data_IF_686427129840
#
_entry.id   IF_686427129840
#
_cell.length_a   1.000
_cell.length_b   1.000
_cell.length_c   1.000
_cell.angle_alpha   90.00
_cell.angle_beta   90.00
_cell.angle_gamma   90.00
#
_symmetry.space_group_name_H-M   'P 1'
#
loop_
_entity.id
_entity.type
_entity.pdbx_description
1 polymer ?
#
# COMPACT_ATOMS: atom_id res chain seq x y z
N UNK A 1 8.56 0.09 -2.14
CA UNK A 1 7.23 -0.94 -2.38
C UNK A 1 7.33 -1.72 -3.94
N UNK A 2 7.06 -3.08 -4.05
CA UNK A 2 6.78 -3.77 -4.86
C UNK A 2 5.61 -4.07 -5.55
N UNK A 3 5.24 -4.22 -6.59
CA UNK A 3 3.85 -4.87 -6.73
C UNK A 3 4.60 -6.06 -8.02
N UNK A 4 3.42 -6.87 -7.83
CA UNK A 4 3.18 -8.33 -8.47
C UNK A 4 3.58 -8.30 -10.10
N UNK A 5 4.14 -8.17 -10.93
CA UNK A 5 4.40 -8.25 -12.29
C UNK A 5 3.48 -8.84 -13.33
N UNK A 6 3.18 -10.34 -12.24
CA UNK A 6 2.65 -11.23 -13.12
C UNK A 6 0.72 -10.92 -12.99
N UNK A 7 0.58 -9.84 -12.52
CA UNK A 7 -0.59 -9.10 -12.47
C UNK A 7 -1.11 -8.05 -13.40
N UNK A 8 -2.10 -8.61 -14.27
CA UNK A 8 -2.30 -7.54 -16.07
C UNK A 8 -3.52 -6.99 -16.21
N UNK A 9 -3.99 -7.41 -15.05
CA UNK A 9 -5.83 -6.68 -15.08
C UNK A 9 -5.62 -5.85 -13.52
N UNK A 10 -6.27 -4.51 -13.63
CA UNK A 10 -6.49 -3.79 -12.69
C UNK A 10 -7.15 -3.92 -11.88
N UNK A 11 -8.53 -5.20 -12.07
CA UNK A 11 -9.33 -5.37 -11.17
C UNK A 11 -9.01 -6.82 -10.34
N UNK A 12 -8.00 -7.63 -11.00
CA UNK A 12 -7.67 -8.38 -10.17
C UNK A 12 -6.30 -8.80 -9.18
N UNK A 13 -6.18 -6.91 -8.62
CA UNK A 13 -4.68 -7.30 -7.68
C UNK A 13 -5.81 -7.32 -6.75
N UNK A 14 -4.53 -7.91 -5.56
CA UNK A 14 -5.11 -7.90 -4.36
C UNK A 14 -4.10 -7.51 -3.43
N UNK A 15 -4.45 -7.64 -1.80
CA UNK A 15 -3.35 -6.76 -0.95
C UNK A 15 -2.07 -7.27 -0.60
N UNK A 16 -2.06 -9.07 -1.17
CA UNK A 16 -0.72 -9.99 -1.12
C UNK A 16 -0.43 -8.94 -2.38
N UNK A 17 -0.10 -8.48 -3.13
CA UNK A 17 -0.06 -8.31 -4.65
C UNK A 17 1.09 -7.17 -4.33
N UNK A 18 1.04 -6.71 -3.30
CA UNK A 18 1.77 -5.40 -2.96
C UNK A 18 2.91 -5.51 -1.65
N UNK A 19 3.97 -5.05 -2.06
CA UNK A 19 4.65 -5.66 -0.73
C UNK A 19 5.71 -4.18 -0.45
N UNK A 20 5.53 -3.21 0.89
CA UNK A 20 6.05 -2.44 1.30
C UNK A 20 7.34 -2.39 2.20
N UNK A 21 9.00 -2.80 1.03
CA UNK A 21 9.58 -2.82 1.37
C UNK A 21 10.26 -1.47 1.88
N UNK A 22 11.75 -2.02 3.23
CA UNK A 22 11.96 -0.10 3.05
C UNK A 22 11.57 1.05 4.01
N UNK A 23 10.22 1.02 4.21
CA UNK A 23 9.33 1.90 5.35
C UNK A 23 9.74 1.83 6.61
N UNK A 24 10.45 3.16 6.46
CA UNK A 24 10.55 3.87 7.78
C UNK A 24 10.21 5.06 7.99
N UNK A 25 8.56 4.79 9.07
CA UNK A 25 7.65 5.64 9.10
C UNK A 25 7.98 6.63 10.29
N UNK A 26 7.95 7.87 10.37
CA UNK A 26 7.85 8.40 11.74
C UNK A 26 6.88 8.46 12.02
N UNK A 27 6.77 8.58 13.92
CA UNK A 27 5.71 8.27 14.50
C UNK A 27 4.24 8.82 14.05
N UNK A 28 3.24 8.27 13.66
CA UNK A 28 1.79 8.04 13.44
C UNK A 28 1.04 9.57 13.95
N UNK A 29 0.90 10.73 13.32
CA UNK A 29 0.35 11.89 13.65
C UNK A 29 -1.04 11.80 13.40
N UNK A 30 -2.19 11.72 14.87
CA UNK A 30 -3.49 11.55 14.12
C UNK A 30 -3.77 12.76 14.17
N UNK A 31 -4.83 13.15 13.03
CA UNK A 31 -5.44 14.31 12.50
C UNK A 31 -6.66 13.93 12.19
N UNK A 32 -7.77 14.93 12.79
CA UNK A 32 -9.05 15.09 12.89
C UNK A 32 -9.75 14.41 11.48
N UNK A 33 -10.75 13.77 10.66
CA UNK A 33 -11.04 14.22 9.68
C UNK A 33 -12.31 14.55 9.93
N UNK A 34 -12.80 15.74 8.92
CA UNK A 34 -14.04 16.24 9.11
C UNK A 34 -14.73 15.78 7.75
N UNK A 35 -16.09 15.41 8.55
CA UNK A 35 -17.10 14.72 7.54
C UNK A 35 -18.15 15.97 6.90
#
# INVERSE_FOLDING_TARGET
>A
MTINPEVKDIFAFHFEDFKLENYNPHPHIKAEVAV
#
